data_IF_599335058688
#
_entry.id   IF_599335058688
#
_cell.length_a   1.000
_cell.length_b   1.000
_cell.length_c   1.000
_cell.angle_alpha   90.00
_cell.angle_beta   90.00
_cell.angle_gamma   90.00
#
_symmetry.space_group_name_H-M   'P 1'
#
loop_
_entity.id
_entity.type
_entity.pdbx_description
1 polymer ?
#
# COMPACT_ATOMS: atom_id res chain seq x y z
N UNK A 1 -32.88 -35.29 5.84
CA UNK A 1 -32.25 -34.93 4.39
C UNK A 1 -32.62 -33.35 4.95
N UNK A 2 -34.04 -32.84 4.77
CA UNK A 2 -34.04 -31.10 4.83
C UNK A 2 -33.21 -30.28 5.29
N UNK A 3 -32.60 -30.74 7.04
CA UNK A 3 -32.01 -29.78 7.54
C UNK A 3 -30.45 -29.99 6.79
N UNK A 4 -30.27 -30.91 5.89
CA UNK A 4 -28.88 -31.23 5.54
C UNK A 4 -28.88 -30.22 3.92
N UNK A 5 -29.79 -30.33 3.03
CA UNK A 5 -30.28 -29.27 2.20
C UNK A 5 -29.98 -27.56 2.81
N UNK A 6 -30.65 -27.29 3.72
CA UNK A 6 -30.93 -26.33 4.21
C UNK A 6 -29.11 -26.04 4.76
N UNK A 7 -28.07 -26.77 5.19
CA UNK A 7 -26.91 -26.38 5.33
C UNK A 7 -26.09 -25.92 3.95
N UNK A 8 -26.19 -26.45 2.98
CA UNK A 8 -25.71 -26.52 2.02
C UNK A 8 -26.27 -25.02 0.99
N UNK A 9 -27.49 -24.77 1.19
CA UNK A 9 -28.09 -23.76 0.10
C UNK A 9 -27.27 -22.42 1.27
N UNK A 10 -27.24 -22.34 2.31
CA UNK A 10 -26.66 -21.54 3.11
C UNK A 10 -25.61 -20.98 3.31
N UNK A 11 -24.44 -22.17 3.00
CA UNK A 11 -23.21 -21.94 2.49
C UNK A 11 -22.78 -21.28 1.37
N UNK A 12 -23.71 -22.03 0.35
CA UNK A 12 -23.51 -21.31 -1.12
C UNK A 12 -23.73 -20.07 -1.20
N UNK A 13 -24.70 -19.18 -0.33
CA UNK A 13 -25.12 -18.24 -0.47
C UNK A 13 -24.06 -17.22 0.51
N UNK A 14 -23.66 -17.42 1.73
CA UNK A 14 -22.40 -17.20 1.80
C UNK A 14 -21.41 -16.88 1.14
N UNK A 15 -20.97 -17.69 0.44
CA UNK A 15 -19.59 -17.61 -0.53
C UNK A 15 -20.10 -16.65 -1.53
N UNK A 16 -21.65 -16.25 -2.50
CA UNK A 16 -21.50 -15.64 -3.41
C UNK A 16 -21.81 -14.23 -2.72
N UNK A 17 -21.82 -13.75 -1.68
CA UNK A 17 -21.89 -12.52 -0.89
C UNK A 17 -20.34 -12.05 -0.47
N UNK A 18 -19.31 -12.93 -0.30
CA UNK A 18 -17.84 -12.70 0.21
C UNK A 18 -17.03 -12.24 -1.37
N UNK A 19 -17.39 -12.59 -2.62
CA UNK A 19 -17.07 -11.51 -3.58
C UNK A 19 -17.36 -10.60 -3.71
N UNK A 20 -18.56 -9.61 -3.35
CA UNK A 20 -18.86 -8.71 -3.49
C UNK A 20 -17.51 -7.50 -2.90
N UNK A 21 -17.32 -6.94 -3.89
CA UNK A 21 -16.15 -5.71 -3.84
C UNK A 21 -17.02 -4.70 -3.42
N UNK A 22 -17.65 -4.60 -2.25
CA UNK A 22 -18.09 -3.16 -2.85
C UNK A 22 -17.20 -1.92 -1.63
N UNK A 23 -15.97 -1.60 -2.30
CA UNK A 23 -15.44 -0.63 -2.30
C UNK A 23 -15.63 0.52 -3.96
N UNK A 24 -16.74 0.63 -4.42
CA UNK A 24 -16.28 2.18 -4.95
C UNK A 24 -16.13 2.96 -4.08
N UNK A 25 -14.55 3.27 -4.02
CA UNK A 25 -14.55 4.80 -3.24
C UNK A 25 -14.44 5.60 -4.89
N UNK A 26 -15.55 6.32 -4.31
CA UNK A 26 -15.80 7.76 -5.51
C UNK A 26 -14.85 8.53 -5.23
N UNK A 27 -13.55 7.95 -6.21
CA UNK A 27 -11.98 8.37 -6.42
C UNK A 27 -13.04 10.32 -6.79
N UNK A 28 -12.93 11.00 -6.02
CA UNK A 28 -12.90 13.08 -6.90
C UNK A 28 -12.60 12.68 -8.65
N UNK A 29 -13.64 13.25 -9.29
CA UNK A 29 -13.24 13.09 -11.08
C UNK A 29 -11.69 13.33 -11.15
N UNK A 30 -10.60 12.60 -11.63
CA UNK A 30 -9.34 12.37 -11.96
C UNK A 30 -9.24 14.30 -12.75
N UNK A 31 -8.16 15.06 -12.43
CA UNK A 31 -8.35 16.26 -13.20
C UNK A 31 -8.52 15.87 -14.64
N UNK A 32 -8.85 16.98 -15.28
CA UNK A 32 -8.67 16.75 -16.57
C UNK A 32 -7.32 16.32 -17.44
N UNK A 33 -7.03 15.44 -18.38
CA UNK A 33 -6.52 14.73 -18.54
C UNK A 33 -5.39 15.43 -18.64
N UNK A 34 -4.16 15.25 -17.85
CA UNK A 34 -3.17 16.28 -17.76
C UNK A 34 -2.32 16.24 -19.30
N UNK A 35 -2.29 17.17 -20.06
CA UNK A 35 -1.90 16.97 -21.99
C UNK A 35 -0.61 16.07 -21.90
N UNK A 36 -1.07 15.06 -22.65
CA UNK A 36 -0.47 13.85 -22.83
C UNK A 36 1.24 14.07 -22.95
N UNK A 37 1.45 13.47 -21.93
CA UNK A 37 2.95 13.31 -21.31
C UNK A 37 2.80 11.78 -22.15
N UNK A 38 4.14 12.07 -23.15
CA UNK A 38 4.08 10.94 -23.89
C UNK A 38 4.85 10.24 -23.02
N UNK A 39 4.09 8.64 -22.38
CA UNK A 39 4.64 7.87 -21.87
C UNK A 39 5.66 7.75 -22.16
N UNK A 40 7.04 8.40 -21.66
CA UNK A 40 8.32 8.11 -22.08
C UNK A 40 8.66 6.33 -22.00
N UNK A 41 8.39 5.62 -22.62
CA UNK A 41 8.54 4.23 -22.61
C UNK A 41 9.87 3.67 -22.01
N UNK A 42 9.46 3.72 -20.72
CA UNK A 42 10.56 3.30 -19.47
C UNK A 42 11.11 1.56 -20.26
N UNK A 43 12.29 1.82 -20.35
CA UNK A 43 12.91 1.12 -20.88
C UNK A 43 13.14 0.09 -19.70
N UNK A 44 12.64 -1.70 -20.63
CA UNK A 44 12.58 -2.49 -19.28
C UNK A 44 13.49 -2.19 -18.13
N UNK A 45 14.77 -2.02 -18.60
CA UNK A 45 16.11 -2.19 -17.52
C UNK A 45 15.41 -0.91 -16.57
N UNK A 46 14.98 0.26 -16.74
CA UNK A 46 14.51 0.74 -16.21
C UNK A 46 13.51 0.93 -15.34
N UNK A 47 12.61 -0.03 -15.35
CA UNK A 47 11.55 -0.24 -14.78
C UNK A 47 12.12 -1.45 -14.08
N UNK A 48 12.92 -2.28 -14.43
CA UNK A 48 13.24 -3.42 -13.49
C UNK A 48 14.22 -2.47 -12.44
N UNK A 49 14.91 -2.33 -12.92
CA UNK A 49 15.92 -1.22 -11.78
C UNK A 49 14.99 -0.43 -10.82
N UNK A 50 14.31 -0.04 -11.04
CA UNK A 50 13.13 0.61 -9.77
C UNK A 50 12.56 -0.34 -9.28
N UNK A 51 12.07 -1.45 -9.47
CA UNK A 51 11.46 -2.57 -8.85
C UNK A 51 12.24 -2.95 -7.54
N UNK A 52 13.24 -3.28 -8.32
CA UNK A 52 14.22 -4.14 -7.79
C UNK A 52 15.49 -2.58 -6.56
N UNK A 53 15.02 -1.81 -6.48
CA UNK A 53 15.69 -0.88 -5.99
C UNK A 53 15.15 -0.72 -4.40
N UNK A 54 15.99 -1.48 -3.19
CA UNK A 54 15.15 -1.36 -1.79
C UNK A 54 14.85 -0.30 -1.29
N UNK A 55 15.41 0.66 -1.57
CA UNK A 55 15.41 1.61 -1.06
C UNK A 55 13.98 2.52 -1.54
N UNK A 56 13.97 2.48 -2.61
CA UNK A 56 12.23 2.86 -3.56
C UNK A 56 10.73 1.90 -3.03
N UNK A 57 11.27 0.12 -2.71
CA UNK A 57 10.36 -0.19 -1.93
C UNK A 57 10.21 -0.15 -0.44
N UNK A 58 11.39 -0.13 0.09
CA UNK A 58 11.21 0.49 1.60
C UNK A 58 10.32 2.25 1.34
N UNK A 59 10.43 3.34 0.74
CA UNK A 59 10.39 4.23 0.76
C UNK A 59 8.07 4.56 0.30
N UNK A 60 8.13 3.10 -0.60
CA UNK A 60 6.52 2.82 -0.58
C UNK A 60 6.10 2.05 -0.09
N UNK A 61 6.54 1.72 1.11
CA UNK A 61 6.10 1.40 2.31
C UNK A 61 5.77 2.41 3.56
N UNK A 62 6.16 3.61 3.53
CA UNK A 62 5.65 4.75 4.34
C UNK A 62 4.13 5.67 3.63
N UNK A 63 3.55 5.07 4.95
CA UNK A 63 1.62 5.74 4.82
C UNK A 63 1.08 6.47 5.50
N UNK A 64 0.57 7.60 5.56
CA UNK A 64 0.21 8.05 6.49
C UNK A 64 -1.23 7.29 7.05
N UNK A 65 -1.28 7.40 8.69
CA UNK A 65 -2.13 6.60 9.19
C UNK A 65 -3.39 7.65 9.85
N UNK A 66 -4.35 7.94 9.01
CA UNK A 66 -5.31 8.85 9.54
C UNK A 66 -5.90 8.84 10.95
N UNK A 67 -5.59 8.08 11.76
CA UNK A 67 -6.31 7.90 12.94
C UNK A 67 -5.24 8.16 14.10
N UNK A 68 -3.92 8.21 13.90
CA UNK A 68 -2.75 8.21 14.27
C UNK A 68 -2.50 9.74 13.85
N UNK A 69 -2.42 10.28 12.98
CA UNK A 69 -2.34 11.35 12.12
C UNK A 69 -1.10 11.34 12.16
N UNK A 70 -0.31 10.28 11.56
CA UNK A 70 1.22 10.68 11.38
C UNK A 70 1.50 9.25 10.38
N UNK A 71 3.02 9.40 9.77
CA UNK A 71 3.53 8.68 9.11
C UNK A 71 3.78 7.58 9.07
N UNK A 72 4.04 6.12 9.08
CA UNK A 72 4.42 5.13 9.85
C UNK A 72 5.31 4.65 8.41
N UNK A 73 5.88 3.52 8.93
CA UNK A 73 6.43 2.31 7.71
C UNK A 73 5.67 1.10 8.52
N UNK A 74 4.96 0.58 6.87
CA UNK A 74 4.04 -0.54 6.79
C UNK A 74 4.66 -1.76 6.21
N UNK A 75 6.00 -2.20 7.24
CA UNK A 75 6.58 -3.24 7.25
C UNK A 75 7.20 -3.30 8.08
N UNK A 76 7.12 -4.70 8.99
CA UNK A 76 8.18 -5.28 10.06
C UNK A 76 9.81 -4.94 9.30
N UNK A 77 10.91 -5.06 10.39
CA UNK A 77 12.26 -5.54 10.30
C UNK A 77 12.34 -6.53 10.02
N UNK A 78 11.41 -7.73 10.63
CA UNK A 78 12.23 -8.92 9.86
C UNK A 78 11.53 -9.67 8.49
N UNK A 79 10.09 -9.07 8.25
CA UNK A 79 9.84 -8.80 7.16
C UNK A 79 10.43 -8.15 5.64
N UNK A 80 11.30 -7.20 5.94
CA UNK A 80 11.99 -6.12 5.60
C UNK A 80 13.52 -6.80 4.83
N UNK A 81 13.55 -7.66 5.99
CA UNK A 81 14.94 -8.78 5.80
C UNK A 81 14.97 -9.53 5.11
N UNK A 82 13.41 -10.48 5.33
CA UNK A 82 13.38 -11.60 4.50
C UNK A 82 13.27 -11.55 3.13
N UNK A 83 13.27 -10.05 2.53
CA UNK A 83 13.31 -9.68 1.00
C UNK A 83 14.43 -8.68 0.65
N UNK A 84 15.46 -9.14 1.80
CA UNK A 84 17.06 -8.81 0.83
C UNK A 84 17.32 -7.21 1.63
N UNK A 85 16.40 -6.60 2.45
CA UNK A 85 16.48 -5.24 3.16
C UNK A 85 17.17 -5.32 4.36
N UNK A 86 18.39 -5.01 4.48
CA UNK A 86 19.67 -4.57 5.23
C UNK A 86 18.88 -3.84 7.07
N UNK A 87 19.33 -4.22 7.83
CA UNK A 87 18.85 -3.70 9.38
C UNK A 87 19.37 -2.26 8.95
N UNK A 88 20.64 -2.03 8.42
CA UNK A 88 20.90 -0.43 8.28
C UNK A 88 19.67 0.67 7.38
N UNK A 89 19.66 -0.34 6.21
CA UNK A 89 18.30 0.07 5.29
C UNK A 89 17.20 0.63 6.03
N UNK A 90 16.44 -0.45 6.79
CA UNK A 90 14.99 -0.38 7.46
C UNK A 90 15.41 0.71 9.14
N UNK A 91 16.64 0.64 9.47
CA UNK A 91 16.95 1.98 10.32
C UNK A 91 16.91 3.04 9.67
N UNK A 92 17.46 3.91 8.72
CA UNK A 92 17.30 5.25 7.97
C UNK A 92 16.03 4.90 7.50
N UNK A 93 15.23 4.08 7.25
CA UNK A 93 13.66 4.11 6.77
C UNK A 93 13.26 4.54 8.01
N UNK A 94 13.08 4.37 9.06
CA UNK A 94 12.18 4.59 10.46
C UNK A 94 12.67 6.37 10.66
N UNK A 95 14.23 6.25 10.48
CA UNK A 95 14.83 7.46 10.76
C UNK A 95 13.96 9.00 9.61
N UNK A 96 13.66 8.22 8.48
CA UNK A 96 13.19 9.46 7.31
C UNK A 96 11.85 9.64 7.93
N UNK A 97 10.88 8.20 8.18
CA UNK A 97 9.61 8.30 9.17
C UNK A 97 9.61 9.34 10.15
N UNK A 98 10.85 9.64 11.35
CA UNK A 98 10.63 10.53 12.36
C UNK A 98 10.68 11.68 11.78
N UNK A 99 11.13 11.89 11.14
CA UNK A 99 11.99 13.26 10.15
C UNK A 99 10.08 13.96 9.42
N UNK A 100 9.67 12.46 8.68
CA UNK A 100 8.84 13.46 8.22
C UNK A 100 7.48 13.40 9.14
N UNK A 101 7.24 12.78 10.17
CA UNK A 101 6.20 13.28 11.03
C UNK A 101 7.01 14.48 12.26
N UNK A 102 7.98 14.54 12.19
CA UNK A 102 8.30 16.38 12.91
C UNK A 102 7.85 17.41 11.78
N UNK A 103 7.50 17.09 10.55
CA UNK A 103 7.72 18.27 9.75
C UNK A 103 5.63 18.50 9.89
N UNK A 104 5.40 17.15 9.79
CA UNK A 104 3.69 16.75 9.88
C UNK A 104 3.44 17.64 11.22
N UNK A 105 3.64 17.85 12.04
CA UNK A 105 3.38 18.09 13.31
C UNK A 105 3.14 20.07 13.08
N UNK A 106 4.92 20.27 13.12
CA UNK A 106 4.73 21.45 12.54
C UNK A 106 3.33 22.28 11.57
N UNK A 107 2.96 21.32 10.84
CA UNK A 107 2.16 21.91 9.90
C UNK A 107 0.50 21.95 10.37
N UNK A 108 0.24 21.26 11.58
CA UNK A 108 -0.49 20.98 12.34
C UNK A 108 -1.23 21.58 13.63
N UNK A 109 -0.11 22.50 13.93
CA UNK A 109 -0.44 23.50 15.10
C UNK A 109 -1.00 24.85 14.05
#
# INVERSE_FOLDING_TARGET
MKTRTIIISLTALLCAVSCKEETELQVPNPPPPHTNVKSAELDDEAVYRFQTDKNQMLNSMIRYDYTKKKYVLDISEQDARSIGITTQMYKDAIKRVEEMNKVNFERLQ
#
